data_IF_481055248565
#
_entry.id   IF_481055248565
#
_cell.length_a   1.000
_cell.length_b   1.000
_cell.length_c   1.000
_cell.angle_alpha   90.00
_cell.angle_beta   90.00
_cell.angle_gamma   90.00
#
_symmetry.space_group_name_H-M   'P 1'
#
loop_
_entity.id
_entity.type
_entity.pdbx_description
1 polymer ?
#
# COMPACT_ATOMS: atom_id res chain seq x y z
N UNK A 1 -12.69 36.02 16.84
CA UNK A 1 -11.37 35.17 16.13
C UNK A 1 -10.05 35.45 17.02
N UNK A 2 -9.23 34.67 17.55
CA UNK A 2 -8.16 34.64 18.31
C UNK A 2 -6.99 35.29 17.36
N UNK A 3 -6.46 36.10 17.46
CA UNK A 3 -5.08 36.87 16.89
C UNK A 3 -4.05 35.97 17.48
N UNK A 4 -3.45 34.67 16.62
CA UNK A 4 -1.85 34.08 17.58
C UNK A 4 -0.77 34.96 16.15
N UNK A 5 0.17 35.17 17.43
CA UNK A 5 1.24 35.85 16.93
C UNK A 5 1.94 35.21 15.76
N UNK A 6 2.48 36.53 14.78
CA UNK A 6 3.42 35.58 13.74
C UNK A 6 4.39 35.41 14.65
N UNK A 7 5.02 34.20 14.82
CA UNK A 7 6.39 33.72 15.67
C UNK A 7 7.41 33.75 13.95
N UNK A 8 8.53 34.32 13.63
CA UNK A 8 9.38 34.22 12.61
C UNK A 8 9.47 33.03 12.61
N UNK A 9 9.06 31.85 10.54
CA UNK A 9 9.42 30.69 10.81
C UNK A 9 10.85 30.38 10.28
N UNK A 10 11.70 30.29 11.06
CA UNK A 10 13.07 29.52 10.33
C UNK A 10 12.63 28.61 10.24
N UNK A 11 13.02 28.03 8.63
CA UNK A 11 12.54 26.16 9.05
C UNK A 11 13.80 25.28 9.37
N UNK A 12 13.28 24.97 10.83
CA UNK A 12 13.75 23.74 11.37
C UNK A 12 13.50 22.35 10.22
N UNK A 13 14.48 22.05 9.94
CA UNK A 13 14.95 20.80 9.32
C UNK A 13 14.36 19.59 10.01
N UNK A 14 13.84 18.66 9.10
CA UNK A 14 13.42 17.22 9.15
C UNK A 14 13.86 16.62 10.40
N UNK A 15 14.32 16.14 11.60
CA UNK A 15 14.71 15.37 12.70
C UNK A 15 15.22 14.18 11.27
N UNK A 16 16.01 13.80 10.59
CA UNK A 16 16.24 12.89 10.22
C UNK A 16 16.99 11.49 10.78
N UNK A 17 16.05 10.61 11.30
CA UNK A 17 16.53 9.77 11.80
C UNK A 17 16.16 8.63 11.18
N UNK A 18 17.00 7.25 11.23
CA UNK A 18 16.90 6.09 10.24
C UNK A 18 15.36 5.63 10.39
N UNK A 19 14.53 5.87 11.24
CA UNK A 19 13.10 5.65 11.64
C UNK A 19 12.31 6.14 10.60
N UNK A 20 12.71 7.50 10.01
CA UNK A 20 11.55 8.21 9.69
C UNK A 20 12.07 8.13 8.12
N UNK A 21 13.44 8.20 7.90
CA UNK A 21 13.88 7.79 6.31
C UNK A 21 13.00 6.46 5.79
N UNK A 22 13.67 5.13 7.38
CA UNK A 22 13.00 3.45 6.68
C UNK A 22 11.47 3.46 6.74
N UNK A 23 10.51 4.57 7.59
CA UNK A 23 9.36 4.86 7.20
C UNK A 23 8.75 5.26 5.58
N UNK A 24 9.98 6.44 5.23
CA UNK A 24 9.59 7.14 3.64
C UNK A 24 10.04 5.94 2.77
N UNK A 25 11.19 5.17 2.90
CA UNK A 25 11.14 4.26 2.09
C UNK A 25 10.22 2.79 2.29
N UNK A 26 9.40 2.89 3.66
CA UNK A 26 8.30 1.86 3.19
C UNK A 26 6.73 2.59 2.48
N UNK A 27 6.84 3.84 2.86
CA UNK A 27 5.96 4.73 1.93
C UNK A 27 5.53 3.94 0.65
N UNK A 28 6.76 4.28 -0.05
CA UNK A 28 6.83 4.00 -1.37
C UNK A 28 6.44 2.34 -1.52
N UNK A 29 8.15 1.54 -0.58
CA UNK A 29 7.82 0.41 -1.18
C UNK A 29 6.24 -0.27 -1.10
N UNK A 30 5.72 -0.07 -0.31
CA UNK A 30 4.12 -0.50 0.49
C UNK A 30 3.23 -0.22 -0.72
N UNK A 31 3.13 1.33 -1.16
CA UNK A 31 2.48 1.78 -1.98
C UNK A 31 2.87 0.93 -3.66
N UNK A 32 4.02 0.57 -4.10
CA UNK A 32 4.07 0.65 -5.45
C UNK A 32 3.90 -1.42 -5.42
N UNK A 33 4.12 -1.73 -4.64
CA UNK A 33 4.05 -3.01 -4.36
C UNK A 33 2.83 -3.41 -4.04
N UNK A 34 1.46 -2.96 -3.61
CA UNK A 34 0.45 -2.64 -3.22
C UNK A 34 -0.85 -2.85 -4.43
N UNK A 35 0.16 -1.33 -5.64
CA UNK A 35 -0.54 -1.74 -6.49
C UNK A 35 -0.20 -2.82 -7.27
N UNK A 36 0.80 -2.99 -7.56
CA UNK A 36 1.32 -4.21 -8.59
C UNK A 36 0.58 -5.42 -8.33
N UNK A 37 0.71 -5.38 -6.93
CA UNK A 37 -0.43 -6.72 -6.60
C UNK A 37 -1.63 -6.28 -6.69
N UNK A 38 -2.42 -5.43 -6.70
CA UNK A 38 -4.14 -5.40 -7.12
C UNK A 38 -4.31 -5.85 -8.89
N UNK A 39 -3.16 -4.94 -9.57
CA UNK A 39 -3.16 -5.19 -10.85
C UNK A 39 -3.11 -6.99 -11.35
N UNK A 40 -1.91 -7.19 -10.74
CA UNK A 40 -1.93 -8.94 -11.12
C UNK A 40 -3.09 -9.52 -10.34
N UNK A 41 -3.54 -9.14 -9.19
CA UNK A 41 -4.55 -9.98 -8.84
C UNK A 41 -6.02 -10.17 -9.82
N UNK A 42 -6.01 -8.76 -10.36
CA UNK A 42 -7.09 -8.42 -11.05
C UNK A 42 -7.00 -8.92 -12.57
N UNK A 43 -6.03 -8.92 -13.35
CA UNK A 43 -5.84 -9.78 -14.72
C UNK A 43 -5.61 -11.40 -14.21
N UNK A 44 -5.51 -11.34 -13.06
CA UNK A 44 -5.59 -13.49 -12.89
C UNK A 44 -7.05 -13.76 -12.61
N UNK A 45 -7.97 -12.58 -12.19
CA UNK A 45 -9.13 -13.24 -11.60
C UNK A 45 -9.81 -12.78 -13.10
N UNK A 46 -9.56 -11.97 -13.78
CA UNK A 46 -10.21 -12.15 -15.19
C UNK A 46 -10.38 -13.26 -16.02
N UNK A 47 -8.28 -13.81 -16.02
CA UNK A 47 -7.81 -14.91 -16.45
C UNK A 47 -8.76 -16.12 -16.33
N UNK A 48 -9.33 -16.16 -14.72
CA UNK A 48 -9.94 -17.44 -14.44
C UNK A 48 -11.27 -17.87 -14.88
N UNK A 49 -11.81 -16.20 -14.74
CA UNK A 49 -13.27 -16.22 -15.11
C UNK A 49 -13.46 -16.74 -17.08
N UNK A 50 -12.68 -15.87 -17.49
CA UNK A 50 -12.71 -16.25 -18.77
C UNK A 50 -11.93 -17.63 -19.07
N UNK A 51 -11.32 -18.28 -19.12
CA UNK A 51 -10.71 -19.94 -18.65
C UNK A 51 -12.05 -20.82 -18.28
N UNK A 52 -12.60 -20.35 -17.38
CA UNK A 52 -13.80 -21.10 -16.97
C UNK A 52 -15.23 -21.08 -17.66
N UNK A 53 -15.34 -19.87 -18.20
CA UNK A 53 -16.32 -19.60 -18.83
C UNK A 53 -16.68 -19.93 -20.38
N UNK A 54 -15.25 -19.94 -21.55
CA UNK A 54 -15.23 -19.59 -22.60
C UNK A 54 -14.36 -20.87 -22.88
N UNK A 55 -12.95 -21.33 -22.31
CA UNK A 55 -12.17 -22.49 -22.73
C UNK A 55 -12.52 -23.56 -21.70
N UNK A 56 -13.90 -23.92 -20.78
CA UNK A 56 -13.82 -25.44 -20.76
C UNK A 56 -12.93 -25.27 -19.82
N UNK A 57 -12.02 -24.40 -19.36
CA UNK A 57 -11.20 -24.89 -18.52
C UNK A 57 -11.69 -25.76 -17.28
N UNK A 58 -10.76 -26.78 -16.74
CA UNK A 58 -11.41 -27.64 -15.75
C UNK A 58 -11.47 -26.73 -14.60
N UNK A 59 -12.35 -27.50 -13.37
CA UNK A 59 -12.97 -26.49 -12.64
C UNK A 59 -11.59 -26.36 -11.40
N UNK A 60 -10.49 -27.60 -11.65
CA UNK A 60 -9.17 -27.21 -10.23
C UNK A 60 -8.43 -26.49 -11.03
N UNK A 61 -8.54 -26.04 -12.20
CA UNK A 61 -7.11 -24.84 -12.87
C UNK A 61 -7.86 -23.86 -12.19
N UNK A 62 -8.92 -23.29 -13.15
CA UNK A 62 -9.42 -21.74 -12.75
C UNK A 62 -9.48 -21.44 -11.47
N UNK A 63 -9.76 -22.89 -9.82
CA UNK A 63 -10.01 -22.75 -8.64
C UNK A 63 -8.84 -22.49 -8.33
N UNK A 64 -7.19 -23.08 -8.87
CA UNK A 64 -6.51 -22.45 -8.45
C UNK A 64 -5.73 -21.23 -8.70
N UNK A 65 -6.02 -20.57 -10.08
CA UNK A 65 -5.71 -19.44 -10.65
C UNK A 65 -6.70 -18.22 -9.47
N UNK A 66 -7.61 -18.83 -9.32
CA UNK A 66 -8.35 -17.77 -8.14
C UNK A 66 -7.87 -17.63 -6.66
N UNK A 67 -7.83 -19.14 -6.59
CA UNK A 67 -7.03 -18.90 -5.01
C UNK A 67 -5.43 -17.83 -5.18
N UNK A 68 -4.89 -17.86 -6.00
CA UNK A 68 -3.59 -17.15 -6.38
C UNK A 68 -4.43 -15.64 -6.37
N UNK A 69 -5.07 -15.05 -6.94
CA UNK A 69 -5.74 -13.64 -7.01
C UNK A 69 -6.24 -13.46 -6.18
N UNK A 70 -6.98 -14.31 -5.19
CA UNK A 70 -7.15 -14.08 -3.99
C UNK A 70 -5.99 -13.56 -3.00
N UNK A 71 -5.02 -14.78 -2.67
CA UNK A 71 -3.89 -14.57 -1.91
C UNK A 71 -2.99 -12.96 -2.22
N UNK A 72 -2.88 -12.91 -3.80
CA UNK A 72 -2.33 -11.57 -4.18
C UNK A 72 -3.44 -10.26 -3.66
N UNK A 73 -4.67 -10.48 -3.49
CA UNK A 73 -5.54 -9.75 -2.94
C UNK A 73 -5.10 -8.97 -1.62
N UNK A 74 -5.18 -10.34 -0.78
CA UNK A 74 -4.60 -10.49 0.60
C UNK A 74 -3.56 -9.66 0.79
N UNK A 75 -2.38 -10.26 -0.15
CA UNK A 75 -1.05 -9.41 0.44
C UNK A 75 -1.39 -7.94 -0.05
N UNK A 76 -2.21 -7.11 -1.04
CA UNK A 76 -2.35 -5.99 -0.91
C UNK A 76 -3.07 -5.47 -0.22
N UNK A 77 -3.96 -6.08 0.34
CA UNK A 77 -4.51 -5.24 1.67
C UNK A 77 -3.45 -5.20 3.18
N UNK A 78 -2.52 -6.21 3.22
CA UNK A 78 -1.38 -6.19 3.79
C UNK A 78 -0.50 -4.97 3.64
N UNK A 79 0.37 -4.65 2.37
CA UNK A 79 1.05 -3.74 2.36
C UNK A 79 0.09 -2.20 2.45
N UNK A 80 -1.29 -2.49 2.61
CA UNK A 80 -1.94 -1.05 2.43
C UNK A 80 -1.96 -0.85 4.04
N UNK A 81 -2.18 -1.77 4.94
CA UNK A 81 -1.98 -1.36 6.26
C UNK A 81 -0.45 -1.77 6.44
N UNK A 82 0.92 -1.68 6.33
CA UNK A 82 2.10 -1.35 6.37
C UNK A 82 2.11 0.08 5.58
N UNK A 83 1.96 0.49 4.74
CA UNK A 83 1.18 1.81 4.67
C UNK A 83 1.08 2.74 5.13
N UNK A 84 -0.21 2.38 5.52
CA UNK A 84 -0.76 3.42 6.99
C UNK A 84 0.53 3.51 7.82
N UNK A 85 0.42 2.57 8.43
CA UNK A 85 1.53 2.17 9.19
C UNK A 85 2.83 3.14 9.09
N UNK A 86 3.30 3.15 8.00
CA UNK A 86 4.71 4.06 7.85
C UNK A 86 4.41 5.56 7.84
N UNK A 87 3.10 5.79 7.51
CA UNK A 87 2.26 7.33 6.78
C UNK A 87 2.37 7.47 8.91
N UNK A 88 1.57 6.84 9.49
CA UNK A 88 1.45 6.92 10.47
C UNK A 88 2.81 7.30 11.49
N UNK A 89 3.43 6.80 11.66
CA UNK A 89 4.84 6.85 11.77
C UNK A 89 5.90 8.47 11.69
N UNK A 90 5.49 8.50 10.30
CA UNK A 90 5.93 9.82 9.98
C UNK A 90 5.12 10.66 10.52
N UNK A 91 4.24 10.69 10.34
CA UNK A 91 2.88 12.13 11.36
C UNK A 91 3.11 11.45 12.45
N UNK A 92 4.21 10.65 13.25
CA UNK A 92 4.33 10.94 15.00
C UNK A 92 5.51 11.27 14.96
N UNK A 93 6.51 11.44 14.18
CA UNK A 93 7.87 12.38 13.99
C UNK A 93 7.73 13.00 13.15
N UNK A 94 6.86 13.77 12.84
CA UNK A 94 6.79 15.15 12.71
C UNK A 94 5.83 16.00 14.54
N UNK A 95 7.03 16.70 15.03
CA UNK A 95 7.23 17.10 15.97
C UNK A 95 5.84 17.97 15.98
N UNK A 96 5.04 17.59 16.81
CA UNK A 96 3.74 18.38 17.23
C UNK A 96 4.38 19.41 17.79
N UNK A 97 3.83 20.89 17.48
CA UNK A 97 4.02 21.98 18.07
C UNK A 97 4.11 22.34 19.11
#
# INVERSE_FOLDING_TARGET
>A
MPKFSKEIIEPMSYIVNNTTLLAALGLFFFGFSGIILVINATLRLIASVWMYSFEGSGAIRAGMAFMLATACFMLAVLCRKGFRYCLFKLKQHQIPN
#
